data_IF_761240176103
#
_entry.id   IF_761240176103
#
_cell.length_a   1.000
_cell.length_b   1.000
_cell.length_c   1.000
_cell.angle_alpha   90.00
_cell.angle_beta   90.00
_cell.angle_gamma   90.00
#
_symmetry.space_group_name_H-M   'P 1'
#
loop_
_entity.id
_entity.type
_entity.pdbx_description
1 polymer ?
#
# COMPACT_ATOMS: atom_id res chain seq x y z
N UNK A 1 -42.78 24.85 15.13
CA UNK A 1 -41.20 24.19 15.72
C UNK A 1 -40.49 25.50 16.29
N UNK A 2 -39.58 24.99 16.98
CA UNK A 2 -38.92 26.14 18.21
C UNK A 2 -37.56 25.84 17.18
N UNK A 3 -37.66 27.18 17.16
CA UNK A 3 -36.14 27.12 16.67
C UNK A 3 -34.82 26.83 16.99
N UNK A 4 -34.76 27.02 18.72
CA UNK A 4 -33.60 26.87 19.41
C UNK A 4 -33.77 25.71 19.77
N UNK A 5 -35.58 24.71 19.73
CA UNK A 5 -35.24 23.13 19.87
C UNK A 5 -34.22 22.72 19.27
N UNK A 6 -34.77 22.92 17.76
CA UNK A 6 -33.88 22.34 16.77
C UNK A 6 -32.69 22.68 16.41
N UNK A 7 -31.91 23.98 16.71
CA UNK A 7 -30.39 24.23 17.47
C UNK A 7 -29.88 23.62 18.44
N UNK A 8 -30.60 22.82 19.17
CA UNK A 8 -30.49 22.06 20.54
C UNK A 8 -29.93 20.68 20.08
N UNK A 9 -31.14 20.07 19.07
CA UNK A 9 -31.32 19.27 18.55
C UNK A 9 -29.98 18.58 17.88
N UNK A 10 -29.66 19.88 16.67
CA UNK A 10 -28.84 19.32 15.97
C UNK A 10 -27.26 19.45 16.44
N UNK A 11 -27.37 19.78 17.32
CA UNK A 11 -25.66 20.05 18.77
C UNK A 11 -25.71 18.46 19.36
N UNK A 12 -26.90 18.14 19.81
CA UNK A 12 -26.62 16.91 20.53
C UNK A 12 -26.26 15.92 19.66
N UNK A 13 -27.09 15.51 18.58
CA UNK A 13 -26.91 14.89 17.27
C UNK A 13 -25.21 14.66 16.54
N UNK A 14 -24.72 16.27 16.18
CA UNK A 14 -23.30 16.83 16.15
C UNK A 14 -22.90 15.83 17.22
N UNK A 15 -22.65 16.19 18.64
CA UNK A 15 -21.80 15.40 19.53
C UNK A 15 -21.61 13.70 19.54
N UNK A 16 -23.14 13.77 19.37
CA UNK A 16 -23.23 11.87 19.21
C UNK A 16 -22.37 11.66 18.16
N UNK A 17 -22.64 12.01 16.77
CA UNK A 17 -21.78 12.01 15.68
C UNK A 17 -19.96 11.80 16.21
N UNK A 18 -20.03 12.99 16.69
CA UNK A 18 -18.31 12.80 16.80
C UNK A 18 -17.99 12.04 17.96
N UNK A 19 -18.23 11.71 18.84
CA UNK A 19 -18.62 10.30 20.11
C UNK A 19 -17.82 9.39 19.30
N UNK A 20 -19.18 8.87 18.52
CA UNK A 20 -19.05 7.47 17.67
C UNK A 20 -17.57 7.71 16.63
N UNK A 21 -17.64 8.34 16.19
CA UNK A 21 -16.08 8.65 14.99
C UNK A 21 -15.21 8.37 15.80
N UNK A 22 -14.80 8.97 16.99
CA UNK A 22 -13.75 8.61 18.03
C UNK A 22 -13.74 7.49 18.41
N UNK A 23 -14.54 6.41 18.49
CA UNK A 23 -14.37 5.24 19.13
C UNK A 23 -13.76 4.60 17.41
N UNK A 24 -14.99 4.54 16.23
CA UNK A 24 -14.35 4.30 15.12
C UNK A 24 -12.80 4.06 14.38
N UNK A 25 -11.91 5.53 15.26
CA UNK A 25 -11.05 6.05 14.80
C UNK A 25 -10.00 4.99 16.18
N UNK A 26 -10.74 5.04 16.92
CA UNK A 26 -9.08 4.13 18.16
C UNK A 26 -9.51 2.52 17.82
N UNK A 27 -10.93 2.28 16.85
CA UNK A 27 -10.79 0.60 16.86
C UNK A 27 -9.82 -0.21 15.71
N UNK A 28 -9.92 1.13 14.48
CA UNK A 28 -9.22 1.27 13.59
C UNK A 28 -7.45 1.69 13.33
N UNK A 29 -7.34 1.97 14.48
CA UNK A 29 -6.07 2.96 14.86
C UNK A 29 -5.67 3.64 14.18
N UNK A 30 -5.81 4.55 13.03
CA UNK A 30 -5.58 5.64 12.17
C UNK A 30 -6.72 6.68 12.45
N UNK A 31 -6.67 7.87 13.25
CA UNK A 31 -7.78 8.18 13.15
C UNK A 31 -7.71 9.34 11.82
N UNK A 32 -9.21 9.26 11.30
CA UNK A 32 -9.89 9.95 10.53
C UNK A 32 -9.93 11.63 10.27
N UNK A 33 -10.12 12.03 11.66
CA UNK A 33 -10.58 12.92 12.06
C UNK A 33 -9.99 13.63 12.81
N UNK A 34 -9.41 14.48 13.31
CA UNK A 34 -8.56 15.52 14.40
C UNK A 34 -10.03 15.99 15.61
N UNK A 35 -9.82 15.94 16.56
CA UNK A 35 -10.21 16.23 17.98
C UNK A 35 -10.30 18.16 17.48
N UNK A 36 -9.66 18.50 16.57
CA UNK A 36 -9.84 20.18 16.71
C UNK A 36 -11.02 20.35 15.58
N UNK A 37 -11.64 19.40 14.71
CA UNK A 37 -12.65 19.33 13.42
C UNK A 37 -11.58 19.25 12.33
N UNK A 38 -10.32 19.57 12.04
CA UNK A 38 -9.67 19.33 11.05
C UNK A 38 -9.27 17.88 10.36
N UNK A 39 -9.72 17.71 8.76
CA UNK A 39 -9.04 16.46 8.27
C UNK A 39 -7.43 16.02 8.45
N UNK A 40 -7.75 14.75 8.83
CA UNK A 40 -5.88 14.39 9.19
C UNK A 40 -5.53 13.53 8.16
N UNK A 41 -6.35 13.44 6.95
CA UNK A 41 -5.65 12.79 6.03
C UNK A 41 -6.52 13.09 4.79
N UNK A 42 -4.85 13.58 3.74
CA UNK A 42 -5.46 14.17 2.20
C UNK A 42 -5.91 12.76 2.11
N UNK A 43 -7.25 12.95 1.26
CA UNK A 43 -7.51 11.64 0.72
C UNK A 43 -7.03 11.46 -1.04
N UNK A 44 -6.54 12.84 -1.71
CA UNK A 44 -6.24 13.00 -2.63
C UNK A 44 -4.59 12.04 -2.97
N UNK A 45 -4.05 11.97 -1.45
CA UNK A 45 -2.21 11.88 -1.00
C UNK A 45 -2.85 10.22 -1.06
N UNK A 46 -3.58 9.85 -0.60
CA UNK A 46 -4.01 8.70 0.12
C UNK A 46 -3.82 8.00 -1.43
N UNK A 47 -4.70 8.37 -2.34
CA UNK A 47 -5.15 8.15 -4.01
C UNK A 47 -3.89 7.98 -4.89
N UNK A 48 -2.89 8.85 -4.58
CA UNK A 48 -1.78 8.74 -5.12
C UNK A 48 -1.01 8.10 -4.80
N UNK A 49 -0.88 7.77 -3.58
CA UNK A 49 0.18 6.42 -2.85
C UNK A 49 -0.08 5.42 -2.78
N UNK A 50 -1.77 5.28 -3.29
CA UNK A 50 -2.09 3.82 -3.60
C UNK A 50 -1.81 3.21 -5.27
N UNK A 51 -2.06 3.87 -5.96
CA UNK A 51 -1.68 4.36 -7.20
C UNK A 51 -0.12 3.91 -7.43
N UNK A 52 0.93 4.60 -6.88
CA UNK A 52 2.79 4.33 -6.81
C UNK A 52 2.96 3.06 -5.77
N UNK A 53 1.60 2.49 -5.15
CA UNK A 53 2.06 1.21 -4.46
C UNK A 53 2.17 0.19 -5.33
N UNK A 54 1.09 0.38 -6.31
CA UNK A 54 0.75 -0.59 -6.87
C UNK A 54 1.37 -0.80 -8.65
N UNK A 55 2.14 0.19 -9.14
CA UNK A 55 3.00 0.58 -10.05
C UNK A 55 4.43 -0.13 -9.21
N UNK A 56 4.63 -0.25 -8.23
CA UNK A 56 5.57 -0.32 -7.50
C UNK A 56 5.80 -2.63 -7.21
N UNK A 57 4.60 -2.68 -7.13
CA UNK A 57 4.28 -4.32 -7.47
C UNK A 57 4.36 -4.81 -8.43
N UNK A 58 3.60 -3.87 -9.73
CA UNK A 58 4.41 -4.77 -10.82
C UNK A 58 5.10 -4.77 -11.09
N UNK A 59 6.47 -3.80 -11.14
CA UNK A 59 8.43 -3.81 -11.05
C UNK A 59 8.45 -4.99 -10.22
N UNK A 60 8.06 -5.32 -9.26
CA UNK A 60 8.93 -6.12 -8.42
C UNK A 60 8.38 -7.92 -8.66
N UNK A 61 7.66 -8.05 -8.86
CA UNK A 61 6.69 -9.13 -9.81
C UNK A 61 7.95 -9.08 -10.86
N UNK A 62 7.74 -8.71 -11.97
CA UNK A 62 9.35 -8.59 -13.05
C UNK A 62 10.35 -8.33 -12.36
N UNK A 63 10.59 -7.86 -11.50
CA UNK A 63 11.87 -8.13 -11.03
C UNK A 63 12.13 -9.69 -10.88
N UNK A 64 11.20 -10.36 -10.23
CA UNK A 64 11.30 -11.45 -9.34
C UNK A 64 11.77 -13.13 -10.73
N UNK A 65 10.96 -12.41 -11.44
CA UNK A 65 10.72 -13.32 -13.11
C UNK A 65 12.25 -12.67 -13.64
N UNK A 66 12.51 -11.60 -13.81
CA UNK A 66 13.96 -11.57 -14.64
C UNK A 66 14.95 -12.35 -14.14
N UNK A 67 15.15 -12.03 -12.48
CA UNK A 67 16.42 -13.31 -11.58
C UNK A 67 15.99 -14.36 -11.82
N UNK A 68 14.82 -15.16 -11.81
CA UNK A 68 14.60 -16.11 -12.23
C UNK A 68 15.43 -16.68 -13.84
N UNK A 69 15.39 -16.09 -14.69
CA UNK A 69 15.91 -16.00 -15.85
C UNK A 69 17.15 -15.91 -15.89
N UNK A 70 17.72 -15.26 -15.00
CA UNK A 70 19.44 -14.75 -15.23
C UNK A 70 19.93 -16.23 -14.16
N UNK A 71 19.55 -16.58 -13.27
CA UNK A 71 19.74 -17.94 -12.88
C UNK A 71 19.79 -18.65 -13.92
N UNK A 72 18.54 -18.92 -14.71
CA UNK A 72 18.59 -20.46 -15.86
C UNK A 72 19.72 -20.20 -16.78
N UNK A 73 19.93 -19.20 -17.07
CA UNK A 73 21.10 -18.31 -18.10
C UNK A 73 22.42 -18.36 -17.35
N UNK A 74 22.79 -18.20 -16.43
CA UNK A 74 23.55 -18.52 -15.76
C UNK A 74 24.36 -19.98 -16.12
N UNK A 75 23.14 -20.95 -15.61
CA UNK A 75 23.66 -22.40 -15.40
C UNK A 75 24.02 -22.74 -17.31
N UNK A 76 23.02 -22.26 -17.80
CA UNK A 76 23.53 -22.88 -19.28
C UNK A 76 24.65 -22.05 -19.76
N UNK A 77 25.70 -21.18 -19.36
CA UNK A 77 26.36 -20.45 -20.08
C UNK A 77 27.56 -21.06 -19.71
N UNK A 78 27.43 -21.44 -17.61
CA UNK A 78 28.44 -22.70 -17.47
C UNK A 78 28.02 -23.82 -17.66
N UNK A 79 27.41 -24.53 -18.22
CA UNK A 79 27.45 -26.09 -18.77
C UNK A 79 28.17 -25.90 -20.09
N UNK A 80 27.61 -25.12 -21.26
CA UNK A 80 28.58 -25.09 -22.26
C UNK A 80 29.93 -24.47 -22.10
N UNK A 81 30.70 -23.63 -21.21
CA UNK A 81 31.95 -23.45 -21.04
C UNK A 81 32.62 -24.68 -20.52
N UNK A 82 32.10 -25.27 -19.54
CA UNK A 82 31.93 -27.30 -19.41
C UNK A 82 32.48 -27.91 -20.15
N UNK A 83 31.42 -28.11 -20.71
CA UNK A 83 31.01 -28.66 -22.32
C UNK A 83 32.71 -29.05 -23.05
N UNK A 84 32.88 -27.16 -23.54
CA UNK A 84 34.10 -26.99 -24.50
C UNK A 84 35.42 -27.06 -23.58
N UNK A 85 35.74 -26.97 -21.86
CA UNK A 85 36.78 -27.18 -21.25
C UNK A 85 37.39 -28.43 -21.36
N UNK A 86 36.04 -29.18 -21.16
CA UNK A 86 36.39 -31.23 -21.21
C UNK A 86 36.54 -31.48 -22.79
N UNK A 87 36.04 -30.89 -23.85
CA UNK A 87 37.02 -31.11 -25.20
C UNK A 87 38.26 -30.73 -25.15
N UNK A 88 38.52 -29.62 -24.77
CA UNK A 88 40.27 -29.55 -24.73
C UNK A 88 40.90 -30.37 -23.89
N UNK A 89 40.59 -30.80 -22.78
CA UNK A 89 41.24 -31.64 -21.88
C UNK A 89 41.17 -33.00 -21.86
N UNK A 90 40.11 -33.40 -22.87
CA UNK A 90 40.36 -35.00 -22.84
C UNK A 90 40.14 -35.35 -23.98
N UNK A 91 39.75 -34.26 -25.02
CA UNK A 91 40.13 -35.30 -26.71
C UNK A 91 41.99 -34.62 -26.73
#
# INVERSE_FOLDING_TARGET
MDPAEERREMKRQKEYYNMVGYVCDSEYGIPTRCPCGSTIIDEEEIERLTKRVEEAEQVIKLVVNLNKQIETLEVQILTVKVADLEKVCFE
#
